data_IF_911908515150
#
_entry.id   IF_911908515150
#
_cell.length_a   1.000
_cell.length_b   1.000
_cell.length_c   1.000
_cell.angle_alpha   90.00
_cell.angle_beta   90.00
_cell.angle_gamma   90.00
#
_symmetry.space_group_name_H-M   'P 1'
#
loop_
_entity.id
_entity.type
_entity.pdbx_description
1 polymer ?
#
# COMPACT_ATOMS: atom_id res chain seq x y z
N UNK A 1 26.89 14.78 0.26
CA UNK A 1 25.22 14.63 1.18
C UNK A 1 24.23 14.95 0.18
N UNK A 2 23.10 14.70 -0.53
CA UNK A 2 22.48 14.75 -1.44
C UNK A 2 21.23 15.39 -0.54
N UNK A 3 20.22 16.36 -0.81
CA UNK A 3 19.76 17.11 -0.09
C UNK A 3 18.27 16.44 0.16
N UNK A 4 17.71 16.32 1.47
CA UNK A 4 16.66 16.58 1.87
C UNK A 4 15.52 16.88 0.98
N UNK A 5 14.31 16.37 -0.12
CA UNK A 5 13.56 17.10 -0.48
C UNK A 5 12.76 18.17 0.45
N UNK A 6 13.12 19.40 0.43
CA UNK A 6 12.39 20.53 0.86
C UNK A 6 11.19 20.51 0.05
N UNK A 7 9.79 19.74 1.47
CA UNK A 7 8.23 19.94 1.12
C UNK A 7 7.69 21.22 2.20
N UNK A 8 8.23 22.31 1.46
CA UNK A 8 7.70 24.11 1.91
C UNK A 8 6.16 23.46 1.92
N UNK A 9 5.87 24.28 3.58
CA UNK A 9 4.81 24.20 3.84
C UNK A 9 3.53 25.13 2.83
N UNK A 10 3.51 24.94 1.74
CA UNK A 10 2.58 25.78 0.84
C UNK A 10 1.69 24.43 0.23
N UNK A 11 0.22 24.27 -0.33
CA UNK A 11 -0.08 23.73 -1.01
C UNK A 11 -0.14 22.19 -0.58
N UNK A 12 -1.47 21.38 -0.27
CA UNK A 12 -1.55 20.10 0.19
C UNK A 12 -1.23 18.90 -1.53
N UNK A 13 -0.75 18.28 -1.05
CA UNK A 13 -0.52 17.13 -2.42
C UNK A 13 -1.62 16.56 -2.26
N UNK A 14 -2.40 16.86 -3.61
CA UNK A 14 -3.40 15.78 -3.72
C UNK A 14 -2.83 14.22 -4.18
N UNK A 15 -3.50 12.80 -3.80
CA UNK A 15 -3.38 11.71 -3.91
C UNK A 15 -1.97 11.30 -4.66
N UNK A 16 -1.09 10.60 -3.48
CA UNK A 16 0.02 9.95 -3.82
C UNK A 16 -0.45 8.31 -3.44
N UNK A 17 -0.50 7.40 -4.36
CA UNK A 17 -0.41 5.97 -4.18
C UNK A 17 0.73 5.37 -4.64
N UNK A 18 1.21 4.24 -3.82
CA UNK A 18 2.40 3.46 -4.21
C UNK A 18 1.69 2.14 -3.52
N UNK A 19 1.86 0.84 -4.64
CA UNK A 19 1.36 -0.43 -4.67
C UNK A 19 2.34 -1.50 -5.24
N UNK A 20 1.88 -2.78 -4.93
CA UNK A 20 2.75 -3.83 -4.85
C UNK A 20 1.43 -4.76 -6.12
N UNK A 21 2.25 -5.26 -7.22
CA UNK A 21 0.89 -6.28 -8.02
C UNK A 21 1.43 -7.65 -7.33
N UNK A 22 0.45 -8.21 -6.60
CA UNK A 22 0.69 -9.21 -6.42
C UNK A 22 -0.99 -9.68 -5.77
N UNK A 23 -1.99 -10.82 -6.55
CA UNK A 23 -2.99 -10.49 -6.55
C UNK A 23 -3.56 -11.09 -4.52
N UNK A 24 -4.19 -9.84 -4.39
CA UNK A 24 -4.89 -10.20 -3.03
C UNK A 24 -5.98 -11.09 -2.91
N UNK A 25 -4.82 -12.10 -2.59
CA UNK A 25 -5.78 -13.58 -1.96
C UNK A 25 -6.08 -13.37 -0.49
N UNK A 26 -7.18 -12.49 -0.20
CA UNK A 26 -7.77 -12.96 0.80
C UNK A 26 -7.95 -14.32 1.41
N UNK A 27 -7.61 -14.78 2.97
CA UNK A 27 -8.15 -15.94 3.15
C UNK A 27 -8.93 -16.69 3.29
N UNK A 28 -9.93 -16.18 2.43
CA UNK A 28 -11.48 -16.90 2.98
C UNK A 28 -11.59 -17.76 1.75
N UNK A 29 -11.86 -18.99 2.22
CA UNK A 29 -12.31 -20.22 1.09
C UNK A 29 -13.92 -20.01 0.89
N UNK A 30 -13.98 -19.20 -0.06
CA UNK A 30 -15.17 -18.67 -0.97
C UNK A 30 -14.97 -19.04 -2.39
N UNK A 31 -15.86 -20.21 -3.14
CA UNK A 31 -15.24 -20.37 -4.32
C UNK A 31 -15.71 -18.99 -5.17
N UNK A 32 -14.64 -18.40 -6.06
CA UNK A 32 -15.21 -17.50 -7.36
C UNK A 32 -16.17 -17.65 -8.24
N UNK A 33 -17.66 -17.61 -7.79
CA UNK A 33 -18.68 -17.52 -9.02
C UNK A 33 -19.19 -16.29 -9.23
N UNK A 34 -19.54 -15.50 -8.06
CA UNK A 34 -19.98 -14.18 -7.66
C UNK A 34 -19.98 -13.34 -6.69
N UNK A 35 -19.04 -12.48 -7.08
CA UNK A 35 -18.58 -11.24 -6.27
C UNK A 35 -17.61 -10.46 -6.25
N UNK A 36 -18.28 -9.51 -7.11
CA UNK A 36 -17.04 -8.17 -7.03
C UNK A 36 -16.65 -7.48 -5.69
N UNK A 37 -15.32 -8.00 -6.06
CA UNK A 37 -14.64 -8.11 -4.60
C UNK A 37 -14.26 -6.25 -4.99
N UNK A 38 -14.18 -5.19 -3.82
CA UNK A 38 -14.81 -3.83 -3.37
C UNK A 38 -12.81 -3.47 -3.15
N UNK A 39 -12.25 -2.34 -3.62
CA UNK A 39 -11.38 -1.90 -2.49
C UNK A 39 -11.45 -1.99 -1.34
N UNK A 40 -11.00 -2.23 -0.85
CA UNK A 40 -10.61 -2.25 1.29
C UNK A 40 -9.42 -2.86 1.94
N UNK A 41 -9.97 -2.95 3.27
CA UNK A 41 -8.55 -3.65 4.11
C UNK A 41 -8.73 -5.00 4.23
N UNK A 42 -8.00 -5.83 3.70
CA UNK A 42 -8.16 -7.69 4.17
C UNK A 42 -6.87 -7.74 5.01
N UNK A 43 -7.02 -8.75 5.78
CA UNK A 43 -6.07 -10.06 5.84
C UNK A 43 -5.74 -10.89 5.27
N UNK A 44 -4.62 -10.56 4.71
CA UNK A 44 -3.68 -11.78 3.59
C UNK A 44 -2.68 -12.58 4.57
N UNK A 45 -2.40 -13.45 4.16
CA UNK A 45 -1.92 -14.84 4.74
C UNK A 45 -0.52 -15.40 4.32
N UNK A 46 0.62 -14.57 3.57
CA UNK A 46 1.40 -14.78 3.17
C UNK A 46 2.36 -15.74 4.31
N UNK A 47 3.41 -16.19 3.59
CA UNK A 47 4.22 -16.75 4.16
C UNK A 47 5.13 -15.84 5.16
N UNK A 48 5.43 -16.15 6.17
CA UNK A 48 6.51 -15.53 7.39
C UNK A 48 5.63 -14.49 7.84
N UNK A 49 4.18 -14.05 8.04
CA UNK A 49 3.40 -13.22 9.09
C UNK A 49 2.76 -14.33 9.80
N UNK A 50 3.11 -15.74 9.72
CA UNK A 50 2.37 -16.36 10.94
C UNK A 50 0.64 -17.05 10.70
N UNK A 51 0.41 -16.77 11.90
CA UNK A 51 -1.30 -17.48 11.95
C UNK A 51 -2.13 -16.33 11.78
N UNK A 52 -1.16 -14.61 12.28
CA UNK A 52 -2.16 -13.76 12.22
C UNK A 52 -2.13 -12.90 10.84
N UNK A 53 -1.27 -13.71 9.83
CA UNK A 53 -1.45 -12.49 8.58
C UNK A 53 -1.33 -11.05 8.87
N UNK A 54 -1.38 -10.34 7.69
CA UNK A 54 -1.33 -9.57 7.64
C UNK A 54 -2.07 -8.44 7.24
N UNK A 55 -2.76 -7.06 8.15
CA UNK A 55 -3.85 -6.17 7.39
C UNK A 55 -2.59 -5.23 6.50
N UNK A 56 -3.49 -5.45 5.09
CA UNK A 56 -3.38 -4.26 4.42
C UNK A 56 -4.65 -3.64 3.41
N UNK A 57 -4.21 -2.81 2.80
CA UNK A 57 -5.29 -2.08 1.86
C UNK A 57 -5.32 -2.93 0.12
N UNK A 58 -6.39 -3.57 -0.12
CA UNK A 58 -6.13 -3.92 -1.64
C UNK A 58 -7.20 -3.39 -2.50
N UNK A 59 -6.21 -2.76 -3.29
CA UNK A 59 -7.12 -1.92 -4.80
C UNK A 59 -7.84 -3.07 -5.38
N UNK A 60 -8.85 -3.35 -5.86
CA UNK A 60 -9.64 -4.30 -6.66
C UNK A 60 -10.16 -3.56 -8.22
N UNK A 61 -9.82 -2.68 -7.96
CA UNK A 61 -10.75 -2.22 -9.44
C UNK A 61 -9.46 -1.30 -10.59
N UNK A 62 -8.62 -1.09 -9.89
CA UNK A 62 -7.63 -0.41 -10.89
C UNK A 62 -6.98 -1.25 -10.98
N UNK A 63 -6.83 -1.20 -12.56
CA UNK A 63 -6.03 -2.12 -13.63
C UNK A 63 -6.10 -3.86 -13.46
N UNK A 64 -6.95 -4.01 -13.49
CA UNK A 64 -8.08 -5.32 -13.44
C UNK A 64 -7.71 -6.07 -11.66
N UNK A 65 -7.32 -4.98 -10.69
CA UNK A 65 -7.58 -5.08 -9.37
C UNK A 65 -6.28 -5.98 -9.02
N UNK A 66 -6.11 -6.26 -8.20
CA UNK A 66 -5.26 -7.30 -6.64
C UNK A 66 -3.67 -6.59 -6.36
N UNK A 67 -4.15 -5.05 -6.46
CA UNK A 67 -3.08 -4.63 -5.69
C UNK A 67 -2.64 -4.47 -4.57
N UNK A 68 -1.71 -4.66 -3.66
CA UNK A 68 -1.49 -4.23 -2.26
C UNK A 68 -0.68 -2.75 -1.90
N UNK A 69 -1.40 -1.77 -1.86
CA UNK A 69 -1.30 -0.74 -1.57
C UNK A 69 -0.34 -0.34 -0.23
N UNK A 70 0.56 0.24 -0.29
CA UNK A 70 1.54 -0.25 0.99
C UNK A 70 1.94 1.86 1.52
N UNK A 71 1.77 2.60 -0.02
CA UNK A 71 1.77 3.93 0.85
C UNK A 71 0.83 4.66 0.20
N UNK A 72 0.06 5.48 0.86
CA UNK A 72 -1.37 6.14 0.24
C UNK A 72 -1.20 7.69 1.08
N UNK A 73 -0.81 8.56 0.26
CA UNK A 73 -1.21 10.23 0.94
C UNK A 73 -2.32 10.17 -0.02
N UNK A 74 -3.32 11.49 0.68
CA UNK A 74 -4.47 12.07 -0.06
C UNK A 74 -4.76 13.42 0.78
N UNK A 75 -4.48 13.80 1.83
CA UNK A 75 -5.01 14.73 2.44
C UNK A 75 -4.27 15.80 3.49
N UNK A 76 -2.95 15.09 4.00
CA UNK A 76 -2.26 15.59 4.70
C UNK A 76 -2.45 15.06 6.21
N UNK A 77 -3.28 14.41 6.36
CA UNK A 77 -3.64 13.77 7.96
C UNK A 77 -2.78 13.28 8.56
N UNK A 78 -1.78 12.44 8.13
CA UNK A 78 -0.37 11.70 8.53
C UNK A 78 0.58 12.25 8.01
N UNK A 79 1.69 12.63 9.34
CA UNK A 79 2.82 13.30 8.92
C UNK A 79 4.22 11.90 8.26
N UNK A 80 4.97 12.41 7.54
CA UNK A 80 5.42 11.45 6.88
C UNK A 80 7.01 11.66 7.45
N UNK A 81 7.20 12.51 8.06
CA UNK A 81 8.46 12.59 8.55
C UNK A 81 8.86 12.16 9.74
N UNK A 82 8.82 11.17 9.73
CA UNK A 82 8.78 9.83 11.07
C UNK A 82 10.14 9.33 10.57
N UNK A 83 10.99 9.02 11.90
CA UNK A 83 11.64 8.14 12.19
C UNK A 83 12.11 6.75 11.52
N UNK A 84 13.82 6.27 12.05
CA UNK A 84 13.70 5.18 11.15
C UNK A 84 12.56 3.80 11.45
N UNK A 85 12.84 3.66 13.10
CA UNK A 85 12.06 2.97 13.56
C UNK A 85 9.81 2.83 13.22
N UNK A 86 9.72 4.11 13.04
CA UNK A 86 8.86 4.45 12.96
C UNK A 86 8.02 3.80 11.56
N UNK A 87 9.33 4.08 10.31
CA UNK A 87 9.41 3.47 8.80
C UNK A 87 9.20 2.05 8.92
N UNK A 88 9.87 1.61 9.50
CA UNK A 88 9.91 -0.18 9.96
C UNK A 88 9.01 -0.65 10.43
N UNK A 89 8.20 -0.19 11.21
CA UNK A 89 6.93 -0.84 12.13
C UNK A 89 5.49 -0.42 10.80
N UNK A 90 5.57 0.76 10.15
CA UNK A 90 4.73 1.68 9.73
C UNK A 90 3.60 2.45 10.70
N UNK A 91 3.40 3.33 10.29
CA UNK A 91 2.28 4.20 10.48
C UNK A 91 1.03 4.70 9.69
N UNK A 92 0.26 5.20 10.45
CA UNK A 92 -1.29 5.73 9.73
C UNK A 92 -1.88 4.52 10.16
N UNK A 93 -3.08 5.22 8.90
CA UNK A 93 -4.52 4.20 8.94
C UNK A 93 -4.68 3.66 7.29
N UNK A 94 -5.12 1.94 7.30
CA UNK A 94 -5.38 1.54 5.65
C UNK A 94 -6.47 1.86 5.36
N UNK A 95 -7.15 2.81 5.72
CA UNK A 95 -8.11 3.55 5.75
C UNK A 95 -8.14 4.44 4.97
N UNK A 96 -7.10 5.42 5.10
CA UNK A 96 -6.63 6.79 5.28
C UNK A 96 -5.42 6.96 4.36
N UNK A 97 -4.07 8.01 5.12
CA UNK A 97 -2.83 8.24 4.76
C UNK A 97 -2.31 6.85 5.61
N UNK A 98 -1.15 6.25 5.28
CA UNK A 98 -0.39 5.06 6.09
C UNK A 98 0.87 5.10 5.08
N UNK A 99 1.80 4.51 5.85
CA UNK A 99 3.08 3.38 5.53
C UNK A 99 2.80 2.19 5.90
N UNK A 100 2.96 1.32 5.15
CA UNK A 100 2.43 -0.56 6.10
C UNK A 100 3.63 -0.95 6.63
N UNK A 101 5.36 -0.13 6.34
CA UNK A 101 6.37 -0.56 7.14
C UNK A 101 6.88 -1.45 6.54
N UNK A 102 8.34 -1.55 6.37
CA UNK A 102 9.72 -1.74 5.62
C UNK A 102 9.51 -3.51 5.85
N UNK A 103 9.98 -3.56 7.57
CA UNK A 103 9.84 -5.27 7.50
C UNK A 103 8.30 -6.05 7.01
N UNK A 104 7.26 -5.50 6.99
CA UNK A 104 6.22 -6.04 5.91
C UNK A 104 6.32 -6.09 4.13
N UNK A 105 7.08 -5.13 3.86
CA UNK A 105 7.51 -5.10 2.37
C UNK A 105 8.69 -5.79 2.16
N UNK A 106 9.59 -6.28 3.05
CA UNK A 106 10.82 -6.76 2.82
C UNK A 106 10.31 -7.92 2.99
N UNK A 107 9.32 -8.72 4.28
CA UNK A 107 8.38 -10.35 4.16
C UNK A 107 8.00 -10.50 2.97
N UNK A 108 7.37 -9.30 3.15
CA UNK A 108 6.08 -9.66 1.64
C UNK A 108 7.18 -10.03 0.08
N UNK A 109 7.95 -9.34 -0.25
CA UNK A 109 8.47 -9.08 -1.40
C UNK A 109 9.82 -10.55 -1.15
N UNK A 110 10.05 -10.77 -0.24
CA UNK A 110 11.34 -12.18 -0.12
C UNK A 110 10.79 -13.72 -0.56
N UNK A 111 9.93 -13.70 -0.56
CA UNK A 111 9.82 -14.68 -1.12
C UNK A 111 9.74 -14.98 -2.84
N UNK A 112 10.83 -15.46 -3.33
CA UNK A 112 11.03 -15.76 -4.58
C UNK A 112 9.70 -16.97 -5.25
N UNK A 113 8.99 -17.44 -4.31
CA UNK A 113 7.95 -18.76 -5.16
C UNK A 113 6.89 -18.18 -5.77
N UNK A 114 6.59 -16.93 -5.06
CA UNK A 114 5.56 -15.66 -5.68
C UNK A 114 5.86 -15.43 -6.83
N UNK A 115 6.94 -15.06 -7.54
CA UNK A 115 6.91 -14.57 -8.77
C UNK A 115 7.60 -13.58 -8.64
N UNK A 116 7.60 -12.66 -9.67
CA UNK A 116 7.66 -11.60 -10.04
C UNK A 116 6.72 -10.41 -9.57
N UNK A 117 7.82 -9.33 -8.21
CA UNK A 117 6.73 -8.16 -8.30
C UNK A 117 6.50 -7.06 -9.33
N UNK A 118 5.65 -6.23 -9.19
CA UNK A 118 5.48 -4.71 -9.94
C UNK A 118 5.18 -4.07 -8.98
N UNK A 119 5.99 -2.85 -9.43
CA UNK A 119 5.65 -1.53 -8.46
C UNK A 119 4.77 -0.54 -9.17
N UNK A 120 3.51 -0.30 -8.86
CA UNK A 120 2.79 1.19 -9.23
C UNK A 120 2.80 2.28 -8.50
N UNK A 121 3.31 3.35 -9.05
CA UNK A 121 3.22 4.78 -8.36
C UNK A 121 2.23 5.26 -8.95
N UNK A 122 0.72 5.94 -8.37
CA UNK A 122 -0.16 6.50 -8.72
C UNK A 122 0.02 8.06 -8.30
N UNK A 123 -0.13 9.06 -9.65
CA UNK A 123 0.16 10.33 -8.90
C UNK A 123 -0.82 11.26 -8.93
N UNK A 124 -1.56 11.92 -8.21
CA UNK A 124 -2.87 13.19 -9.27
C UNK A 124 -1.79 14.76 -8.63
N UNK A 125 -2.27 15.20 -9.70
CA UNK A 125 -1.85 16.80 -9.64
C UNK A 125 -3.50 17.76 -8.88
N UNK A 126 -3.31 19.18 -9.08
CA UNK A 126 -3.86 19.84 -8.09
C UNK A 126 -5.06 20.02 -9.20
N UNK A 127 -4.61 19.99 -10.62
CA UNK A 127 -5.46 20.10 -11.90
C UNK A 127 -6.61 18.43 -11.53
N UNK A 128 -6.16 17.29 -10.63
CA UNK A 128 -6.94 15.96 -10.92
C UNK A 128 -6.62 15.54 -12.29
N UNK A 129 -5.34 15.55 -13.07
CA UNK A 129 -4.27 14.81 -13.82
C UNK A 129 -3.87 13.85 -13.12
N UNK A 130 -4.36 12.32 -13.48
CA UNK A 130 -3.79 11.16 -13.13
C UNK A 130 -2.60 10.46 -13.94
N UNK A 131 -1.50 10.20 -13.39
CA UNK A 131 -0.79 9.53 -14.35
C UNK A 131 -0.22 7.75 -13.60
#
# INVERSE_FOLDING_TARGET
MSQAVELTNHEPLTWHEVQFYHPCRASTSFRAIFSVISGGTYTINPEGFGNGGLRVYCDMETDGGGWIVFQRRKDVSVDFYRNWAEYQSGFGDLSGEFWLGNDNLVTLTSDDSRGTWELRVDLEDWEGNTS
#
